data_IF_768204933256
#
_entry.id   IF_768204933256
#
_cell.length_a   1.000
_cell.length_b   1.000
_cell.length_c   1.000
_cell.angle_alpha   90.00
_cell.angle_beta   90.00
_cell.angle_gamma   90.00
#
_symmetry.space_group_name_H-M   'P 1'
#
loop_
_entity.id
_entity.type
_entity.pdbx_description
1 polymer ?
#
# COMPACT_ATOMS: atom_id res chain seq x y z
N UNK A 1 4.62 -6.68 3.33
CA UNK A 1 5.73 -5.24 3.41
C UNK A 1 5.22 -4.53 4.80
N UNK A 2 3.72 -4.68 5.10
CA UNK A 2 3.05 -4.56 6.44
C UNK A 2 4.15 -4.84 7.96
N UNK A 3 5.15 -5.57 7.73
CA UNK A 3 5.82 -5.81 8.68
C UNK A 3 6.90 -5.19 8.38
N UNK A 4 7.32 -4.36 7.73
CA UNK A 4 8.80 -2.86 7.14
C UNK A 4 8.06 -1.93 7.73
N UNK A 5 6.74 -1.66 8.29
CA UNK A 5 6.10 -0.49 9.09
C UNK A 5 5.72 -0.64 10.42
N UNK A 6 5.33 -1.42 10.55
CA UNK A 6 5.31 -2.16 12.09
C UNK A 6 6.69 -1.76 12.96
N UNK A 7 7.43 -2.08 12.23
CA UNK A 7 9.03 -2.37 12.56
C UNK A 7 9.44 -0.58 13.55
N UNK A 8 8.75 0.32 12.71
CA UNK A 8 9.37 1.79 12.63
C UNK A 8 8.88 2.72 13.87
N UNK A 9 8.05 2.87 13.33
CA UNK A 9 6.65 3.48 14.42
C UNK A 9 5.28 3.67 14.37
N UNK A 10 4.59 3.76 15.47
CA UNK A 10 2.70 3.18 15.44
C UNK A 10 2.37 4.36 14.96
N UNK A 11 2.60 5.64 15.08
CA UNK A 11 2.33 6.92 14.36
C UNK A 11 2.56 6.93 12.84
N UNK A 12 3.50 6.40 12.71
CA UNK A 12 3.58 6.85 10.90
C UNK A 12 2.24 5.54 10.47
N UNK A 13 2.33 4.20 11.14
CA UNK A 13 1.82 3.45 10.23
C UNK A 13 -0.06 3.89 10.48
N UNK A 14 -0.02 4.92 11.39
CA UNK A 14 -1.81 5.28 11.33
C UNK A 14 -1.78 6.29 10.06
N UNK A 15 -0.48 7.19 9.45
CA UNK A 15 -0.75 8.10 8.74
C UNK A 15 -0.90 7.26 7.05
N UNK A 16 -0.12 6.44 7.11
CA UNK A 16 0.34 5.90 5.96
C UNK A 16 -0.87 4.92 5.57
N UNK A 17 -1.96 4.70 6.47
CA UNK A 17 -3.03 4.07 6.36
C UNK A 17 -4.31 4.94 6.34
N UNK A 18 -4.58 5.90 6.97
CA UNK A 18 -5.83 6.69 6.96
C UNK A 18 -5.47 7.96 6.74
N UNK A 19 -4.75 8.28 7.08
CA UNK A 19 -4.22 9.40 7.08
C UNK A 19 -3.68 10.55 5.50
N UNK A 20 -5.21 10.63 5.42
CA UNK A 20 -5.17 11.34 3.81
C UNK A 20 -5.04 13.23 4.26
N UNK A 21 -4.10 13.94 3.95
CA UNK A 21 -3.37 15.11 4.52
C UNK A 21 -3.64 16.16 3.41
N UNK A 22 -5.18 15.97 3.02
CA UNK A 22 -5.87 16.90 2.52
C UNK A 22 -6.09 18.44 3.49
N UNK A 23 -5.31 18.89 3.71
CA UNK A 23 -5.01 19.96 4.31
C UNK A 23 -5.22 21.41 3.42
N UNK A 24 -6.79 21.38 3.63
CA UNK A 24 -7.26 22.10 2.43
C UNK A 24 -7.44 23.30 2.71
N UNK A 25 -7.17 23.74 4.24
CA UNK A 25 -7.05 25.26 4.86
C UNK A 25 -5.69 25.43 5.09
N UNK A 26 -5.98 26.77 4.78
CA UNK A 26 -5.02 28.12 5.13
C UNK A 26 -3.98 27.88 6.32
N UNK A 27 -2.47 27.82 6.03
CA UNK A 27 -1.49 27.52 7.13
C UNK A 27 -2.22 28.03 8.52
N UNK A 28 -2.19 29.69 8.67
CA UNK A 28 -2.60 30.37 9.35
C UNK A 28 -3.84 29.78 10.36
N UNK A 29 -4.99 28.62 10.12
CA UNK A 29 -5.75 28.40 10.49
C UNK A 29 -5.10 27.16 11.14
N UNK A 30 -3.89 26.12 10.80
CA UNK A 30 -3.57 24.78 11.44
C UNK A 30 -3.49 24.74 12.89
N UNK A 31 -4.27 23.96 13.37
CA UNK A 31 -4.32 23.53 14.56
C UNK A 31 -3.00 22.52 14.94
N UNK A 32 -3.09 22.55 16.62
CA UNK A 32 -1.42 21.72 16.80
C UNK A 32 -1.64 20.18 16.03
N UNK A 33 -2.49 19.97 16.53
CA UNK A 33 -2.81 18.82 15.63
C UNK A 33 -2.98 18.03 14.28
N UNK A 34 -3.13 19.12 13.50
CA UNK A 34 -2.71 19.71 12.16
C UNK A 34 -1.18 19.75 11.88
N UNK A 35 -0.44 20.10 12.62
CA UNK A 35 0.70 20.50 12.42
C UNK A 35 1.50 18.92 12.95
N UNK A 36 1.00 18.13 13.56
CA UNK A 36 1.70 16.91 14.11
C UNK A 36 1.45 16.16 13.38
N UNK A 37 0.27 15.93 11.95
CA UNK A 37 -0.24 14.81 11.14
C UNK A 37 0.72 15.71 9.90
N UNK A 38 0.64 17.00 9.73
CA UNK A 38 1.99 16.95 8.48
C UNK A 38 3.34 16.56 9.05
N UNK A 39 3.74 17.26 10.04
CA UNK A 39 5.22 16.31 10.53
C UNK A 39 4.89 15.07 10.08
N UNK A 40 4.31 13.69 10.95
CA UNK A 40 4.32 12.25 10.87
C UNK A 40 4.67 12.12 9.62
N UNK A 41 3.13 12.85 8.51
CA UNK A 41 3.55 12.79 6.79
C UNK A 41 4.80 12.36 6.25
N UNK A 42 5.70 14.01 6.38
CA UNK A 42 7.04 14.43 5.96
C UNK A 42 8.07 13.53 6.90
N UNK A 43 7.73 12.82 7.79
CA UNK A 43 8.34 12.06 8.43
C UNK A 43 8.48 10.80 7.41
N UNK A 44 6.69 10.08 7.88
CA UNK A 44 6.99 8.84 6.62
C UNK A 44 6.78 8.88 5.22
N UNK A 45 7.05 10.00 4.66
CA UNK A 45 7.61 10.06 3.50
C UNK A 45 9.19 9.74 2.80
N UNK A 46 9.55 11.02 3.74
CA UNK A 46 10.97 10.34 4.07
C UNK A 46 11.57 9.32 4.32
N UNK A 47 10.71 8.22 4.86
CA UNK A 47 11.40 6.81 5.50
C UNK A 47 10.53 5.98 4.03
N UNK A 48 9.40 6.08 3.49
CA UNK A 48 9.35 5.49 2.35
C UNK A 48 10.67 5.56 0.78
N UNK A 49 10.46 7.06 1.36
CA UNK A 49 12.08 7.04 0.12
C UNK A 49 13.28 6.84 0.35
N UNK A 50 13.79 6.46 1.58
CA UNK A 50 14.96 6.01 2.22
C UNK A 50 15.07 4.31 1.47
N UNK A 51 13.63 3.81 1.96
CA UNK A 51 13.87 2.34 1.48
C UNK A 51 13.59 1.80 0.00
N UNK A 52 12.95 3.24 -0.58
CA UNK A 52 13.13 2.94 -2.20
C UNK A 52 13.94 2.76 -3.40
N UNK A 53 14.40 2.13 -4.49
CA UNK A 53 15.34 2.12 -5.13
C UNK A 53 14.61 3.46 -5.97
N UNK A 54 15.48 3.40 -6.50
CA UNK A 54 15.53 5.21 -7.68
C UNK A 54 14.35 4.97 -8.76
N UNK A 55 14.17 3.37 -9.17
CA UNK A 55 12.89 2.96 -10.31
C UNK A 55 12.07 3.04 -9.32
N UNK A 56 11.59 2.82 -8.02
CA UNK A 56 10.34 2.43 -7.47
C UNK A 56 10.18 4.10 -6.96
N UNK A 57 10.71 4.57 -6.34
CA UNK A 57 11.09 6.28 -6.26
C UNK A 57 10.39 6.85 -6.97
N UNK A 58 11.21 6.87 -8.29
CA UNK A 58 10.65 7.53 -9.68
C UNK A 58 9.35 7.79 -9.48
N UNK A 59 8.36 6.35 -9.25
CA UNK A 59 7.10 6.04 -10.01
C UNK A 59 6.12 6.29 -8.57
N UNK A 60 6.65 7.05 -7.63
CA UNK A 60 5.78 7.51 -6.43
C UNK A 60 6.12 8.82 -6.38
N UNK A 61 7.31 9.37 -6.79
CA UNK A 61 7.83 11.02 -6.18
C UNK A 61 6.47 11.53 -6.69
N UNK A 62 5.98 11.85 -7.66
CA UNK A 62 4.36 12.96 -8.01
C UNK A 62 3.51 12.51 -6.21
N UNK A 63 3.57 11.90 -5.47
CA UNK A 63 2.62 11.72 -4.86
C UNK A 63 2.76 12.59 -3.91
N UNK A 64 1.03 13.13 -2.88
CA UNK A 64 1.14 14.25 -2.56
C UNK A 64 1.27 13.82 -0.70
N UNK A 65 0.97 12.95 -0.47
CA UNK A 65 0.56 12.02 1.09
C UNK A 65 1.06 11.01 0.89
N UNK A 66 2.47 10.34 1.81
CA UNK A 66 3.03 9.39 2.57
C UNK A 66 1.97 8.08 2.24
N UNK A 67 0.96 8.35 2.53
CA UNK A 67 -0.71 7.34 2.20
C UNK A 67 -0.60 7.06 0.55
N UNK A 68 -0.78 8.26 -0.22
CA UNK A 68 -0.55 7.80 -1.29
C UNK A 68 0.46 7.20 -2.16
N UNK A 69 1.89 7.80 -1.50
CA UNK A 69 2.82 6.77 -2.02
C UNK A 69 2.93 5.26 -1.42
N UNK A 70 2.66 4.79 -0.63
CA UNK A 70 2.20 3.89 0.03
C UNK A 70 0.84 2.93 -0.38
N UNK A 71 -0.01 3.54 -0.80
CA UNK A 71 -1.41 2.93 -1.87
C UNK A 71 -0.50 2.19 -2.93
N UNK A 72 -0.09 3.45 -4.05
CA UNK A 72 0.70 3.33 -5.30
C UNK A 72 1.73 2.04 -5.50
N UNK A 73 2.35 1.85 -4.48
CA UNK A 73 3.24 0.32 -3.92
C UNK A 73 2.67 -0.66 -3.71
N UNK A 74 1.83 -0.94 -2.97
CA UNK A 74 0.30 -1.66 -2.47
C UNK A 74 0.14 -2.44 -4.01
N UNK A 75 -0.47 -1.56 -4.75
CA UNK A 75 -1.47 -1.36 -5.80
C UNK A 75 -0.29 -2.36 -7.14
N UNK A 76 0.75 -2.02 -6.93
CA UNK A 76 2.09 -1.89 -7.81
C UNK A 76 2.34 -3.11 -7.91
N UNK A 77 2.82 -3.83 -6.29
CA UNK A 77 3.40 -5.09 -6.18
C UNK A 77 2.31 -6.42 -5.63
N UNK A 78 1.00 -5.87 -5.30
CA UNK A 78 0.19 -6.76 -4.73
C UNK A 78 -1.17 -6.93 -5.97
N UNK A 79 -1.17 -6.43 -7.09
CA UNK A 79 -2.19 -6.17 -7.92
C UNK A 79 -3.80 -5.27 -7.21
N UNK A 80 -4.71 -4.71 -7.74
CA UNK A 80 -5.64 -4.60 -7.21
C UNK A 80 -6.69 -5.57 -6.52
N UNK A 81 -7.48 -5.23 -5.78
CA UNK A 81 -8.35 -5.91 -5.18
C UNK A 81 -9.47 -7.10 -6.34
N UNK A 82 -9.29 -6.10 -7.38
CA UNK A 82 -9.76 -6.60 -8.71
C UNK A 82 -8.90 -7.78 -9.06
N UNK A 83 -8.24 -7.72 -9.42
CA UNK A 83 -6.60 -8.61 -9.56
C UNK A 83 -6.88 -9.52 -9.05
N UNK A 84 -6.78 -9.48 -7.38
CA UNK A 84 -6.56 -10.20 -6.53
C UNK A 84 -7.78 -11.26 -6.60
N UNK A 85 -9.03 -10.95 -7.05
CA UNK A 85 -10.02 -11.42 -7.10
C UNK A 85 -10.46 -12.36 -8.26
N UNK A 86 -10.21 -11.70 -9.66
CA UNK A 86 -9.98 -12.47 -10.88
C UNK A 86 -8.85 -13.41 -10.67
N UNK A 87 -7.78 -13.21 -9.81
CA UNK A 87 -6.98 -14.65 -9.76
C UNK A 87 -7.70 -15.89 -8.95
N UNK A 88 -8.41 -15.45 -7.94
CA UNK A 88 -9.21 -16.78 -7.23
C UNK A 88 -10.42 -17.11 -7.75
N UNK A 89 -10.82 -16.13 -8.66
CA UNK A 89 -12.04 -16.79 -9.46
C UNK A 89 -11.44 -17.73 -10.75
N UNK A 90 -10.35 -17.56 -11.22
CA UNK A 90 -9.65 -18.38 -12.59
C UNK A 90 -8.93 -19.73 -11.52
N UNK A 91 -8.50 -19.48 -10.17
CA UNK A 91 -8.29 -20.97 -9.75
C UNK A 91 -8.88 -21.66 -9.15
N UNK A 92 -10.44 -20.55 -8.97
CA UNK A 92 -11.67 -21.67 -8.14
C UNK A 92 -12.06 -22.69 -9.33
N UNK A 93 -12.02 -21.92 -10.88
CA UNK A 93 -12.72 -22.08 -11.77
C UNK A 93 -11.79 -23.75 -12.33
N UNK A 94 -10.59 -23.48 -12.58
CA UNK A 94 -9.59 -24.28 -12.92
C UNK A 94 -9.67 -25.91 -11.35
N UNK A 95 -9.62 -25.57 -9.96
CA UNK A 95 -10.25 -26.35 -9.75
C UNK A 95 -11.92 -27.59 -9.24
N UNK A 96 -12.94 -26.73 -9.75
CA UNK A 96 -13.92 -27.11 -10.51
C UNK A 96 -13.82 -28.15 -11.43
N UNK A 97 -12.97 -27.29 -12.66
CA UNK A 97 -13.27 -28.35 -13.85
C UNK A 97 -11.17 -29.96 -13.35
N UNK A 98 -10.90 -29.23 -12.13
CA UNK A 98 -10.10 -30.17 -12.00
C UNK A 98 -10.51 -31.97 -12.40
N UNK A 99 -10.62 -32.67 -13.10
CA UNK A 99 -10.73 -33.99 -12.83
C UNK A 99 -9.54 -34.95 -13.52
N UNK A 100 -9.76 -35.97 -12.93
CA UNK A 100 -8.45 -37.09 -12.72
C UNK A 100 -8.69 -37.62 -14.44
N UNK A 101 -7.89 -38.08 -15.33
CA UNK A 101 -7.53 -38.08 -16.24
C UNK A 101 -7.66 -39.58 -16.65
N UNK A 102 -7.66 -40.37 -17.75
CA UNK A 102 -8.03 -41.63 -18.12
C UNK A 102 -6.65 -42.43 -17.34
N UNK A 103 -6.13 -43.16 -16.95
CA UNK A 103 -5.04 -43.74 -16.55
C UNK A 103 -4.59 -43.05 -15.58
N UNK A 104 -5.06 -41.91 -14.95
CA UNK A 104 -4.35 -41.54 -13.06
C UNK A 104 -5.23 -42.17 -12.30
N UNK A 105 -4.18 -42.43 -11.20
CA UNK A 105 -3.80 -43.62 -10.15
C UNK A 105 -4.50 -42.55 -8.82
N UNK A 106 -5.15 -42.75 -8.59
CA UNK A 106 -5.02 -41.55 -6.57
C UNK A 106 -4.21 -42.23 -5.71
N UNK A 107 -3.07 -42.41 -5.94
CA UNK A 107 -2.14 -43.63 -4.99
C UNK A 107 -1.78 -42.91 -4.06
#
# INVERSE_FOLDING_TARGET
MEYFLQGFDIQILSIVEEGDLLVTNDKDKWTEDDRKKIYLNCKAKSKLCCALRKKEFKRVSSCKSAMEMWEKLRITYEGTDKVKETRIDILVTHYERFQMQSGETIT
#
